data_IF_961702741111
#
_entry.id   IF_961702741111
#
_cell.length_a   1.000
_cell.length_b   1.000
_cell.length_c   1.000
_cell.angle_alpha   90.00
_cell.angle_beta   90.00
_cell.angle_gamma   90.00
#
_symmetry.space_group_name_H-M   'P 1'
#
loop_
_entity.id
_entity.type
_entity.pdbx_description
1 polymer ?
#
# COMPACT_ATOMS: atom_id res chain seq x y z
N UNK A 1 -4.17 -2.83 18.47
CA UNK A 1 -3.84 -1.31 17.59
C UNK A 1 -3.25 -1.64 15.76
N UNK A 2 -3.43 -0.48 15.15
CA UNK A 2 -3.04 -0.46 14.04
C UNK A 2 -1.67 0.12 13.37
N UNK A 3 -1.72 -0.58 12.46
CA UNK A 3 -0.10 -0.62 11.66
C UNK A 3 -0.53 0.68 10.21
N UNK A 4 0.66 1.42 9.44
CA UNK A 4 0.87 1.73 8.27
C UNK A 4 2.04 1.54 7.96
N UNK A 5 2.10 1.08 6.60
CA UNK A 5 3.01 0.78 5.15
C UNK A 5 3.57 2.09 5.38
N UNK A 6 4.52 2.35 5.08
CA UNK A 6 5.22 3.41 4.71
C UNK A 6 6.41 2.68 3.01
N UNK A 7 6.66 3.71 2.06
CA UNK A 7 6.94 3.64 1.24
C UNK A 7 7.34 2.18 0.77
N UNK A 8 6.91 1.47 -0.73
CA UNK A 8 7.24 0.45 -0.52
C UNK A 8 7.41 0.47 -2.12
N UNK A 9 8.39 0.15 -2.81
CA UNK A 9 9.00 0.20 -4.14
C UNK A 9 9.77 -1.16 -4.98
N UNK A 10 9.67 -1.35 -6.28
CA UNK A 10 10.27 -2.38 -6.49
C UNK A 10 10.80 -1.69 -8.01
N UNK A 11 12.41 -2.05 -8.11
CA UNK A 11 13.26 -1.75 -9.00
C UNK A 11 12.45 -1.32 -10.46
N UNK A 12 12.79 -0.42 -11.04
CA UNK A 12 11.99 -0.48 -12.59
C UNK A 12 11.97 -1.90 -13.54
N UNK A 13 13.59 -2.96 -13.41
CA UNK A 13 13.70 -3.78 -14.32
C UNK A 13 13.19 -5.19 -12.93
N UNK A 14 12.50 -4.54 -12.41
CA UNK A 14 11.98 -5.87 -11.37
C UNK A 14 9.89 -5.37 -11.36
N UNK A 15 9.46 -4.37 -12.23
CA UNK A 15 8.04 -4.04 -12.41
C UNK A 15 7.81 -5.85 -12.95
N UNK A 16 6.47 -5.87 -13.31
CA UNK A 16 5.06 -6.66 -14.33
C UNK A 16 5.47 -8.19 -13.29
N UNK A 17 6.63 -8.45 -12.53
CA UNK A 17 6.78 -9.84 -12.31
C UNK A 17 5.88 -10.15 -10.69
N UNK A 18 5.34 -9.29 -10.30
CA UNK A 18 4.94 -10.11 -9.26
C UNK A 18 4.89 -9.19 -7.53
N UNK A 19 6.36 -9.08 -7.59
CA UNK A 19 7.35 -7.93 -6.99
C UNK A 19 6.81 -7.24 -5.50
N UNK A 20 5.83 -6.71 -6.44
CA UNK A 20 5.32 -5.29 -5.37
C UNK A 20 3.77 -6.09 -4.58
N UNK A 21 3.40 -6.76 -5.55
CA UNK A 21 2.43 -7.83 -4.52
C UNK A 21 2.69 -8.70 -3.48
N UNK A 22 3.81 -9.61 -3.68
CA UNK A 22 5.12 -10.27 -3.02
C UNK A 22 4.94 -9.25 -1.22
N UNK A 23 5.76 -8.44 -1.83
CA UNK A 23 6.20 -7.55 -0.58
C UNK A 23 5.28 -6.88 0.25
N UNK A 24 4.20 -6.66 -0.38
CA UNK A 24 3.11 -5.88 0.32
C UNK A 24 2.27 -7.10 0.78
N UNK A 25 2.28 -8.16 0.58
CA UNK A 25 1.38 -8.84 1.28
C UNK A 25 2.04 -10.19 2.05
N UNK A 26 3.38 -10.15 2.14
CA UNK A 26 4.19 -10.50 2.86
C UNK A 26 4.53 -9.28 4.27
N UNK A 27 4.53 -7.80 4.18
CA UNK A 27 4.39 -6.75 5.22
C UNK A 27 3.20 -6.87 6.09
N UNK A 28 2.21 -7.10 5.20
CA UNK A 28 0.86 -7.01 5.79
C UNK A 28 0.66 -8.45 6.63
N UNK A 29 0.74 -9.51 6.47
CA UNK A 29 0.60 -11.04 7.23
C UNK A 29 2.04 -10.90 8.40
N UNK A 30 2.91 -10.23 8.25
CA UNK A 30 3.56 -9.63 9.42
C UNK A 30 3.81 -8.99 10.54
N UNK A 31 2.71 -7.84 9.68
CA UNK A 31 2.10 -6.71 10.71
C UNK A 31 1.13 -7.69 11.30
N UNK A 32 -0.48 -8.50 10.84
CA UNK A 32 -1.18 -8.81 11.42
C UNK A 32 -0.76 -10.19 12.68
N UNK A 33 0.07 -10.66 11.95
CA UNK A 33 1.00 -11.71 12.87
C UNK A 33 1.56 -11.23 14.57
N UNK A 34 1.75 -9.91 14.25
CA UNK A 34 2.39 -9.45 15.44
C UNK A 34 1.27 -8.33 16.33
N UNK A 35 0.24 -9.10 16.02
CA UNK A 35 -0.77 -8.43 16.51
C UNK A 35 -1.82 -7.09 16.57
N UNK A 36 -1.78 -6.57 14.92
CA UNK A 36 -2.24 -5.18 15.03
C UNK A 36 -3.43 -5.85 14.37
N UNK A 37 -4.64 -5.55 14.26
CA UNK A 37 -6.01 -5.26 13.91
C UNK A 37 -6.10 -4.98 12.75
N UNK A 38 -5.77 -4.08 12.02
CA UNK A 38 -5.68 -3.38 10.65
C UNK A 38 -4.65 -3.31 10.10
N UNK A 39 -4.22 -3.24 8.58
CA UNK A 39 -2.96 -2.27 8.19
C UNK A 39 -3.42 -1.04 7.36
N UNK A 40 -2.75 -0.11 6.79
CA UNK A 40 -3.29 1.10 6.16
C UNK A 40 -1.95 1.32 5.40
N UNK A 41 -2.02 1.94 4.25
CA UNK A 41 -1.10 2.51 3.68
C UNK A 41 -1.58 3.66 2.53
N UNK A 42 -0.61 4.43 2.22
CA UNK A 42 -0.99 5.53 1.46
C UNK A 42 -0.43 5.79 -0.08
N UNK A 43 -0.97 6.15 -1.21
CA UNK A 43 -0.67 6.21 -2.33
C UNK A 43 -1.37 7.55 -3.05
N UNK A 44 -0.56 8.26 -3.98
CA UNK A 44 -0.93 9.57 -4.95
C UNK A 44 -1.60 9.08 -5.77
N UNK A 45 -3.04 9.43 -5.97
CA UNK A 45 -4.27 9.18 -6.41
C UNK A 45 -3.83 8.83 -8.48
N UNK A 46 -3.07 9.43 -8.63
CA UNK A 46 -2.52 8.85 -9.95
C UNK A 46 -1.72 7.91 -10.16
N UNK A 47 -1.46 7.00 -9.12
CA UNK A 47 -1.11 6.01 -9.28
C UNK A 47 -1.71 4.42 -9.24
N UNK A 48 -2.42 4.48 -10.31
CA UNK A 48 -3.38 3.59 -10.25
C UNK A 48 -3.21 2.08 -10.74
N UNK A 49 -1.63 2.25 -11.11
CA UNK A 49 -1.25 0.68 -11.06
C UNK A 49 -0.83 -0.01 -9.45
N UNK A 50 -0.83 0.87 -8.59
CA UNK A 50 -0.60 0.46 -6.58
C UNK A 50 -1.99 0.45 -6.63
N UNK A 51 -2.96 1.41 -7.37
CA UNK A 51 -4.59 1.21 -6.74
C UNK A 51 -5.05 -0.10 -6.96
N UNK A 52 -4.71 -0.45 -8.13
CA UNK A 52 -4.79 -2.44 -8.67
C UNK A 52 -4.50 -2.95 -7.52
N UNK A 53 -3.59 -2.78 -7.25
CA UNK A 53 -2.59 -3.67 -6.99
C UNK A 53 -2.81 -3.86 -5.41
N UNK A 54 -3.51 -3.22 -4.97
CA UNK A 54 -3.75 -2.72 -3.40
C UNK A 54 -5.30 -3.53 -3.46
N UNK A 55 -5.96 -3.12 -3.98
CA UNK A 55 -7.40 -3.77 -4.12
C UNK A 55 -7.28 -5.46 -4.68
N UNK A 56 -6.70 -5.75 -5.26
CA UNK A 56 -6.23 -7.14 -5.52
C UNK A 56 -6.21 -8.00 -3.84
N UNK A 57 -5.36 -7.05 -3.50
CA UNK A 57 -5.11 -7.38 -2.12
C UNK A 57 -5.40 -7.64 -1.04
N UNK A 58 -7.09 -6.90 -1.38
CA UNK A 58 -8.19 -7.03 -0.39
C UNK A 58 -7.93 -5.46 0.24
N UNK A 59 -7.13 -4.50 0.28
CA UNK A 59 -7.29 -3.33 0.59
C UNK A 59 -8.55 -2.46 0.08
N UNK A 60 -9.41 -1.49 1.14
CA UNK A 60 -10.48 -0.63 0.69
C UNK A 60 -9.78 0.86 0.67
N UNK A 61 -9.61 1.66 0.13
CA UNK A 61 -10.48 3.10 0.09
C UNK A 61 -11.10 2.74 1.33
N UNK A 62 -10.05 4.04 2.49
CA UNK A 62 -10.87 4.36 3.73
C UNK A 62 -10.68 5.91 3.65
N UNK A 63 -10.34 6.75 2.92
CA UNK A 63 -9.61 8.18 2.99
C UNK A 63 -9.61 8.31 1.92
N UNK A 64 -9.78 9.79 1.07
CA UNK A 64 -9.28 9.98 0.03
C UNK A 64 -9.00 11.74 0.43
N UNK A 65 -7.63 11.88 0.02
CA UNK A 65 -6.95 13.47 0.51
C UNK A 65 -6.47 14.06 -0.15
N UNK A 66 -6.64 15.58 -0.52
CA UNK A 66 -6.25 16.27 -1.20
C UNK A 66 -5.58 18.16 -0.38
N UNK A 67 -4.21 17.94 -0.43
CA UNK A 67 -3.73 18.86 -0.10
C UNK A 67 -3.27 20.25 -1.25
N UNK A 68 -3.74 21.48 -0.16
CA UNK A 68 -3.55 22.78 -1.22
C UNK A 68 -2.79 23.25 -0.23
N UNK A 69 -2.15 23.98 -1.15
CA UNK A 69 -0.75 25.08 -0.24
C UNK A 69 -1.37 26.63 -0.49
N UNK A 70 -1.68 27.26 0.35
CA UNK A 70 -1.77 28.84 0.10
C UNK A 70 -0.73 29.33 -0.26
N UNK A 71 -0.54 30.23 -1.78
CA UNK A 71 0.19 31.41 -2.18
C UNK A 71 0.54 32.58 -1.26
#
# INVERSE_FOLDING_TARGET
>A
GSAHLHGLGVRPGGRGRGFGAALTAGAVRALLAGGRDWVSLGMWDDNDGARRLYHRLGFRTGHRLTTFRRR
#
